data_IF_031696185227
#
_entry.id   IF_031696185227
#
_cell.length_a   1.000
_cell.length_b   1.000
_cell.length_c   1.000
_cell.angle_alpha   90.00
_cell.angle_beta   90.00
_cell.angle_gamma   90.00
#
_symmetry.space_group_name_H-M   'P 1'
#
loop_
_entity.id
_entity.type
_entity.pdbx_description
1 polymer ?
#
# COMPACT_ATOMS: atom_id res chain seq x y z
N UNK A 1 10.80 -3.82 20.24
CA UNK A 1 9.33 -3.38 19.43
C UNK A 1 9.40 -4.15 18.03
N UNK A 2 7.83 -4.37 17.71
CA UNK A 2 7.55 -5.71 16.51
C UNK A 2 7.95 -4.14 15.29
N UNK A 3 8.81 -4.75 14.65
CA UNK A 3 9.39 -4.33 13.42
C UNK A 3 7.73 -4.08 12.39
N UNK A 4 7.02 -4.61 12.48
CA UNK A 4 5.89 -4.68 11.87
C UNK A 4 5.17 -3.58 12.39
N UNK A 5 4.81 -4.02 13.44
CA UNK A 5 3.81 -2.79 14.09
C UNK A 5 4.15 -1.22 14.56
N UNK A 6 5.61 -1.05 13.78
CA UNK A 6 5.61 0.27 13.25
C UNK A 6 6.16 0.55 11.79
N UNK A 7 6.40 -0.30 10.98
CA UNK A 7 6.32 0.08 9.63
C UNK A 7 4.77 0.20 9.36
N UNK A 8 4.06 -0.74 10.23
CA UNK A 8 2.02 -0.60 9.93
C UNK A 8 1.90 0.90 10.91
N UNK A 9 2.41 1.49 11.65
CA UNK A 9 2.06 2.72 12.38
C UNK A 9 2.37 3.77 11.30
N UNK A 10 3.05 3.88 10.45
CA UNK A 10 3.67 4.58 9.73
C UNK A 10 2.41 4.70 8.45
N UNK A 11 2.36 3.28 8.02
CA UNK A 11 1.23 3.43 7.33
C UNK A 11 -0.20 4.29 6.74
N UNK A 12 -0.49 4.03 8.66
CA UNK A 12 -1.74 4.04 9.02
C UNK A 12 -1.31 6.19 9.37
N UNK A 13 -0.43 6.08 9.73
CA UNK A 13 -0.19 8.15 10.15
C UNK A 13 -0.42 8.83 8.26
N UNK A 14 0.47 7.87 7.47
CA UNK A 14 0.18 8.63 6.13
C UNK A 14 -1.11 8.69 5.60
N UNK A 15 -1.64 7.59 6.10
CA UNK A 15 -3.30 7.53 5.24
C UNK A 15 -3.97 8.28 5.53
N UNK A 16 -4.06 8.30 7.25
CA UNK A 16 -5.13 8.43 8.18
C UNK A 16 -4.37 10.36 7.93
N UNK A 17 -3.15 10.92 7.89
CA UNK A 17 -3.21 12.35 7.02
C UNK A 17 -3.96 12.91 5.73
N UNK A 18 -3.66 11.78 5.15
CA UNK A 18 -4.53 12.21 4.01
C UNK A 18 -5.65 11.77 3.65
N UNK A 19 -6.35 11.26 4.58
CA UNK A 19 -7.99 11.40 4.58
C UNK A 19 -8.09 12.88 5.17
N UNK A 20 -7.65 13.06 6.24
CA UNK A 20 -7.75 14.90 7.01
C UNK A 20 -7.39 15.52 6.36
N UNK A 21 -6.74 15.77 5.06
CA UNK A 21 -6.16 16.57 4.51
C UNK A 21 -7.32 16.38 2.96
N UNK A 22 -7.93 15.62 2.77
CA UNK A 22 -9.02 15.63 1.70
C UNK A 22 -8.65 14.94 0.54
N UNK A 23 -7.52 14.41 0.09
CA UNK A 23 -6.92 13.88 -0.38
C UNK A 23 -6.58 12.47 -1.12
N UNK A 24 -6.51 11.81 0.15
CA UNK A 24 -6.95 10.22 -0.19
C UNK A 24 -7.38 9.50 -1.20
N UNK A 25 -8.44 9.95 -1.59
CA UNK A 25 -9.18 9.24 -2.57
C UNK A 25 -8.21 9.33 -4.17
N UNK A 26 -8.19 10.99 -4.28
CA UNK A 26 -6.63 11.32 -5.39
C UNK A 26 -5.84 10.56 -5.31
N UNK A 27 -5.33 10.35 -4.25
CA UNK A 27 -3.81 9.48 -3.97
C UNK A 27 -3.97 8.33 -4.70
N UNK A 28 -5.09 7.92 -4.21
CA UNK A 28 -5.35 6.17 -3.92
C UNK A 28 -5.90 6.07 -5.74
N UNK A 29 -6.32 6.80 -6.19
CA UNK A 29 -6.57 6.62 -7.83
C UNK A 29 -5.41 6.91 -9.00
N UNK A 30 -4.60 8.37 -9.02
CA UNK A 30 -3.31 8.53 -9.13
C UNK A 30 -2.38 7.89 -8.61
N UNK A 31 -2.28 6.68 -7.39
CA UNK A 31 -1.48 5.59 -7.45
C UNK A 31 -1.66 4.61 -8.52
N UNK A 32 -3.55 3.74 -8.53
CA UNK A 32 -3.89 3.21 -9.09
C UNK A 32 -3.62 2.98 -10.57
N UNK A 33 -3.54 4.24 -11.38
CA UNK A 33 -3.29 4.53 -12.66
C UNK A 33 -2.00 4.46 -13.08
N UNK A 34 -0.96 5.49 -12.07
CA UNK A 34 0.42 5.16 -12.42
C UNK A 34 1.01 3.15 -12.50
N UNK A 35 0.41 2.50 -11.16
CA UNK A 35 0.48 1.18 -11.07
C UNK A 35 0.45 0.24 -13.13
N UNK A 36 -0.47 0.89 -12.97
CA UNK A 36 -1.36 -0.04 -14.40
C UNK A 36 -0.25 -0.01 -15.36
N UNK A 37 -0.08 1.15 -15.86
CA UNK A 37 0.92 1.77 -16.54
C UNK A 37 2.47 1.37 -16.66
N UNK A 38 2.51 1.69 -14.89
CA UNK A 38 4.94 1.12 -15.02
C UNK A 38 4.81 -0.23 -14.66
N UNK A 39 3.53 -1.04 -14.36
CA UNK A 39 4.06 -2.54 -13.72
C UNK A 39 3.37 -3.74 -14.39
N UNK A 40 4.50 -4.75 -14.76
CA UNK A 40 3.75 -5.41 -16.12
C UNK A 40 2.40 -6.11 -15.20
N UNK A 41 1.19 -6.36 -16.16
CA UNK A 41 0.01 -6.95 -15.77
C UNK A 41 0.00 -8.05 -14.67
N UNK A 42 0.63 -9.13 -15.53
CA UNK A 42 1.18 -10.56 -14.19
C UNK A 42 1.36 -10.06 -12.73
N UNK A 43 2.07 -8.92 -12.38
CA UNK A 43 2.82 -8.56 -11.04
C UNK A 43 1.71 -7.49 -10.70
N UNK A 44 0.95 -7.00 -11.25
CA UNK A 44 0.04 -6.46 -10.77
C UNK A 44 -1.49 -7.77 -10.42
N UNK A 45 -1.51 -8.50 -11.19
CA UNK A 45 -2.39 -8.91 -10.41
C UNK A 45 -1.88 -9.70 -9.47
N UNK A 46 -1.14 -10.29 -9.26
CA UNK A 46 -0.36 -10.86 -8.08
C UNK A 46 -0.19 -9.75 -6.83
N UNK A 47 0.00 -8.49 -6.89
CA UNK A 47 -0.10 -7.63 -6.16
C UNK A 47 -1.63 -7.22 -6.02
N UNK A 48 -2.68 -7.36 -6.37
CA UNK A 48 -4.21 -7.04 -6.26
C UNK A 48 -4.25 -8.33 -5.09
N UNK A 49 -4.00 -9.48 -5.38
CA UNK A 49 -4.22 -10.55 -4.50
C UNK A 49 -4.00 -10.72 -3.31
N UNK A 50 -2.38 -9.60 -3.41
CA UNK A 50 -1.64 -9.53 -1.65
C UNK A 50 -2.45 -8.59 -1.25
N UNK A 51 -2.96 -7.21 -2.00
CA UNK A 51 -3.64 -6.39 -1.42
C UNK A 51 -4.72 -6.74 -0.69
N UNK A 52 -5.47 -7.41 -1.05
CA UNK A 52 -7.44 -8.09 -0.52
C UNK A 52 -7.14 -8.50 0.63
N UNK A 53 -5.86 -9.20 1.15
CA UNK A 53 -5.63 -9.63 3.03
C UNK A 53 -5.51 -8.68 4.03
N UNK A 54 -5.38 -7.12 3.45
CA UNK A 54 -5.55 -6.23 3.97
C UNK A 54 -5.84 -5.19 3.32
N UNK A 55 -7.32 -5.06 3.03
CA UNK A 55 -7.50 -3.34 2.07
C UNK A 55 -7.64 -2.42 2.88
N UNK A 56 -6.70 -1.43 2.37
CA UNK A 56 -6.83 -0.16 2.30
C UNK A 56 -6.84 0.72 1.13
N UNK A 57 -7.94 0.52 0.32
CA UNK A 57 -8.27 1.40 -0.98
C UNK A 57 -9.40 2.26 -0.69
N UNK A 58 -9.90 2.17 0.64
CA UNK A 58 -11.17 3.01 0.93
C UNK A 58 -10.74 3.98 2.20
N UNK A 59 -11.39 5.22 2.48
CA UNK A 59 -11.23 5.83 3.41
C UNK A 59 -11.43 4.62 5.30
N UNK A 60 -12.94 3.90 4.76
CA UNK A 60 -13.37 3.63 5.88
C UNK A 60 -12.21 2.27 5.61
N UNK A 61 -12.28 1.83 4.71
CA UNK A 61 -11.15 0.39 4.99
C UNK A 61 -10.00 1.25 5.91
N UNK A 62 -9.24 1.91 5.59
CA UNK A 62 -8.01 2.47 6.20
C UNK A 62 -8.27 2.98 7.48
N UNK A 63 -9.81 3.20 7.80
CA UNK A 63 -10.24 4.05 9.51
C UNK A 63 -10.22 2.43 10.31
N UNK A 64 -10.81 1.06 9.75
CA UNK A 64 -10.86 0.22 10.21
C UNK A 64 -9.35 -0.77 10.57
N UNK A 65 -8.90 -0.93 9.63
CA UNK A 65 -7.79 -1.74 10.06
C UNK A 65 -6.75 -0.64 10.69
N UNK A 66 -6.87 0.90 10.61
CA UNK A 66 -5.79 1.53 11.36
C UNK A 66 -6.55 1.83 12.88
N UNK A 67 -7.66 1.96 13.30
CA UNK A 67 -8.09 1.20 14.55
C UNK A 67 -7.56 0.46 15.54
N UNK A 68 -7.30 -0.64 14.65
CA UNK A 68 -6.85 -2.02 14.91
C UNK A 68 -5.81 -2.29 14.78
N UNK A 69 -4.46 -1.72 14.98
CA UNK A 69 -3.17 -1.68 14.52
C UNK A 69 -2.06 -3.14 15.32
N UNK A 70 -2.35 -3.06 16.20
CA UNK A 70 -1.76 -4.21 16.67
C UNK A 70 -2.33 -5.67 16.34
N UNK A 71 -3.57 -6.09 16.05
CA UNK A 71 -4.03 -6.96 15.42
C UNK A 71 -3.98 -7.34 13.81
N UNK A 72 -4.02 -5.83 13.25
CA UNK A 72 -3.71 -5.90 11.46
C UNK A 72 -1.96 -5.71 11.11
N UNK A 73 -1.41 -5.32 12.43
CA UNK A 73 0.27 -4.81 11.45
C UNK A 73 0.84 -6.76 11.23
N UNK A 74 0.43 -8.32 11.97
CA UNK A 74 0.90 -9.53 10.90
C UNK A 74 0.44 -9.51 9.60
N UNK A 75 -1.57 -8.86 9.45
CA UNK A 75 -1.70 -9.40 8.08
C UNK A 75 -1.03 -8.20 6.83
N UNK A 76 -0.89 -6.94 7.57
CA UNK A 76 0.02 -5.74 6.69
C UNK A 76 1.53 -6.75 6.01
N UNK A 77 2.07 -7.42 7.72
CA UNK A 77 3.66 -8.19 7.21
C UNK A 77 3.62 -8.87 6.25
N UNK A 78 2.12 -10.14 6.33
CA UNK A 78 1.70 -10.89 4.98
C UNK A 78 1.65 -9.95 4.00
N UNK A 79 1.12 -9.24 3.74
CA UNK A 79 0.97 -8.76 2.90
C UNK A 79 2.17 -8.08 1.85
N UNK A 80 2.94 -7.54 3.11
CA UNK A 80 4.28 -7.14 2.73
C UNK A 80 5.23 -8.30 1.78
N UNK A 81 5.50 -9.38 2.44
CA UNK A 81 5.72 -10.77 2.21
C UNK A 81 5.39 -11.00 0.62
N UNK A 82 4.29 -11.24 0.80
CA UNK A 82 3.48 -11.27 -0.38
C UNK A 82 3.54 -10.56 -1.62
N UNK A 83 3.94 -9.46 -1.62
CA UNK A 83 4.82 -8.30 -2.65
C UNK A 83 5.68 -8.84 -2.64
N UNK A 84 6.59 -8.77 -1.96
CA UNK A 84 8.17 -9.11 -2.26
C UNK A 84 8.28 -10.81 -3.28
N UNK A 85 7.24 -11.45 -2.52
CA UNK A 85 6.93 -12.70 -3.62
C UNK A 85 6.72 -12.54 -5.31
N UNK A 86 5.89 -11.91 -4.98
CA UNK A 86 4.86 -11.62 -6.26
C UNK A 86 6.04 -10.38 -7.18
N UNK A 87 6.97 -9.47 -7.20
CA UNK A 87 8.27 -8.74 -7.51
C UNK A 87 9.23 -10.01 -8.19
N UNK A 88 9.21 -11.24 -6.89
CA UNK A 88 10.61 -11.77 -7.16
C UNK A 88 11.74 -11.48 -7.36
N UNK A 89 12.29 -11.53 -8.46
CA UNK A 89 13.66 -10.91 -9.09
C UNK A 89 13.69 -9.82 -9.93
N UNK A 90 12.31 -9.03 -10.00
CA UNK A 90 11.86 -8.28 -10.87
C UNK A 90 11.67 -6.66 -10.36
N UNK A 91 13.05 -6.18 -10.33
CA UNK A 91 13.77 -5.11 -9.50
C UNK A 91 13.39 -3.86 -10.36
N UNK A 92 13.37 -3.70 -11.71
CA UNK A 92 12.57 -2.75 -12.28
C UNK A 92 11.15 -3.01 -11.99
N UNK A 93 10.08 -3.28 -11.63
CA UNK A 93 8.79 -3.57 -11.69
C UNK A 93 8.97 -3.20 -10.22
N UNK A 94 9.52 -3.34 -9.27
CA UNK A 94 9.57 -3.00 -8.19
C UNK A 94 9.76 -1.88 -7.82
N UNK A 95 10.73 -1.21 -8.08
CA UNK A 95 11.38 0.27 -8.34
C UNK A 95 10.31 1.30 -9.17
N UNK A 96 9.58 0.85 -10.05
CA UNK A 96 8.39 1.41 -11.14
C UNK A 96 7.05 1.67 -10.08
N UNK A 97 6.83 0.31 -9.07
CA UNK A 97 5.70 0.59 -7.65
C UNK A 97 6.09 1.34 -6.64
N UNK A 98 7.61 1.42 -6.76
CA UNK A 98 7.92 1.95 -5.25
C UNK A 98 7.70 3.60 -5.57
N UNK A 99 8.24 4.26 -6.82
CA UNK A 99 8.02 5.34 -7.07
C UNK A 99 6.56 6.04 -7.69
N UNK A 100 5.53 5.13 -8.53
CA UNK A 100 4.30 5.23 -8.06
C UNK A 100 3.32 5.56 -6.63
N UNK A 101 3.96 4.79 -5.86
CA UNK A 101 3.43 5.17 -4.80
C UNK A 101 4.37 7.03 -3.83
N UNK A 102 5.56 7.11 -4.06
CA UNK A 102 6.25 8.44 -3.38
C UNK A 102 6.11 9.77 -4.42
N UNK A 103 5.90 9.50 -5.59
CA UNK A 103 5.60 11.21 -6.41
C UNK A 103 4.45 11.33 -6.38
N UNK A 104 4.05 11.34 -5.19
CA UNK A 104 2.18 12.05 -4.87
C UNK A 104 2.35 13.17 -3.39
N UNK A 105 3.52 13.65 -3.02
CA UNK A 105 3.58 14.24 -2.19
C UNK A 105 4.47 15.72 -2.12
N UNK A 106 4.71 15.86 -3.47
CA UNK A 106 5.03 17.26 -4.08
C UNK A 106 3.81 18.59 -4.70
N UNK A 107 2.74 18.68 -4.46
CA UNK A 107 1.82 19.39 -4.39
C UNK A 107 1.33 20.09 -3.40
#
# INVERSE_FOLDING_TARGET
MNSDLARFDHICKASLKAIKEGYFDLRINERAECREKAVPENIMTALTKCEATLPMDSQQAVKDACANEAENAPKWAQVWDCKEKAFGKNYDAMLAYALCTLNQGAR
#
